data_IF_849937614481
#
_entry.id   IF_849937614481
#
_cell.length_a   1.000
_cell.length_b   1.000
_cell.length_c   1.000
_cell.angle_alpha   90.00
_cell.angle_beta   90.00
_cell.angle_gamma   90.00
#
_symmetry.space_group_name_H-M   'P 1'
#
loop_
_entity.id
_entity.type
_entity.pdbx_description
1 polymer ?
#
# COMPACT_ATOMS: atom_id res chain seq x y z
N UNK A 1 -9.23 14.55 -3.02
CA UNK A 1 -8.81 12.79 -2.24
C UNK A 1 -7.45 12.85 -3.36
N UNK A 2 -6.11 12.45 -2.67
CA UNK A 2 -4.93 11.85 -3.13
C UNK A 2 -5.22 10.54 -3.28
N UNK A 3 -4.25 9.78 -4.53
CA UNK A 3 -4.10 8.31 -4.74
C UNK A 3 -2.74 8.13 -4.83
N UNK A 4 -2.71 7.16 -4.41
CA UNK A 4 -0.69 6.64 -4.39
C UNK A 4 -0.76 5.26 -5.13
N UNK A 5 -0.60 5.02 -6.48
CA UNK A 5 0.30 3.91 -6.77
C UNK A 5 1.56 3.10 -5.71
N UNK A 6 1.15 2.25 -5.46
CA UNK A 6 2.45 0.99 -4.64
C UNK A 6 3.08 -0.45 -5.61
N UNK A 7 3.57 -0.31 -5.92
CA UNK A 7 4.53 -1.11 -6.99
C UNK A 7 5.82 -1.83 -6.81
N UNK A 8 6.09 -2.49 -5.74
CA UNK A 8 7.35 -2.82 -5.19
C UNK A 8 7.93 -4.51 -5.46
N UNK A 9 9.13 -4.32 -5.54
CA UNK A 9 9.94 -6.03 -5.68
C UNK A 9 9.79 -6.69 -4.42
N UNK A 10 10.39 -5.51 -3.59
CA UNK A 10 10.74 -6.07 -2.06
C UNK A 10 9.67 -5.03 -1.34
N UNK A 11 9.33 -6.21 -0.30
CA UNK A 11 7.62 -5.65 0.17
C UNK A 11 8.16 -5.59 2.08
N UNK A 12 9.14 -5.58 2.27
CA UNK A 12 9.74 -5.15 3.32
C UNK A 12 9.17 -3.99 4.32
N UNK A 13 8.47 -3.74 4.83
CA UNK A 13 7.71 -2.47 5.37
C UNK A 13 6.82 -2.33 4.97
N UNK A 14 6.17 -2.40 4.20
CA UNK A 14 5.21 -2.06 2.93
C UNK A 14 3.54 -1.70 3.16
N UNK A 15 3.50 -2.64 4.74
CA UNK A 15 2.34 -2.98 5.40
C UNK A 15 2.08 -1.17 6.04
N UNK A 16 3.13 -1.23 7.17
CA UNK A 16 3.20 -0.24 8.24
C UNK A 16 3.15 1.41 7.24
N UNK A 17 4.21 1.82 6.42
CA UNK A 17 3.92 2.70 4.88
C UNK A 17 2.71 2.68 4.40
N UNK A 18 1.89 1.69 3.93
CA UNK A 18 0.40 1.81 3.62
C UNK A 18 -0.86 2.35 4.37
N UNK A 19 -0.71 1.58 5.77
CA UNK A 19 -1.10 1.74 7.16
C UNK A 19 -1.05 3.65 7.08
N UNK A 20 0.25 4.25 7.53
CA UNK A 20 0.56 5.29 7.43
C UNK A 20 -0.17 6.63 6.56
N UNK A 21 -0.38 6.25 5.21
CA UNK A 21 -0.78 6.90 3.89
C UNK A 21 -2.44 6.89 3.86
N UNK A 22 -3.07 5.51 4.37
CA UNK A 22 -4.63 5.48 4.76
C UNK A 22 -4.64 6.53 6.08
N UNK A 23 -4.19 6.57 6.81
CA UNK A 23 -4.27 7.69 8.33
C UNK A 23 -4.02 8.62 8.26
N UNK A 24 -3.62 9.27 6.87
CA UNK A 24 -3.22 10.50 6.29
C UNK A 24 -4.28 10.75 5.43
N UNK A 25 -5.19 9.73 4.95
CA UNK A 25 -6.59 10.42 3.93
C UNK A 25 -6.03 9.88 2.30
N UNK A 26 -4.82 9.38 2.23
CA UNK A 26 -4.59 8.63 0.95
C UNK A 26 -5.35 7.46 0.50
N UNK A 27 -5.52 7.05 -0.86
CA UNK A 27 -6.28 6.39 -1.25
C UNK A 27 -5.27 5.34 -1.81
N UNK A 28 -5.27 4.03 -2.14
CA UNK A 28 -3.81 3.27 -2.21
C UNK A 28 -4.41 2.19 -3.42
N UNK A 29 -3.95 2.31 -4.51
CA UNK A 29 -3.71 1.57 -5.25
C UNK A 29 -2.56 0.89 -5.87
N UNK A 30 -3.09 -0.66 -5.89
CA UNK A 30 -1.74 -1.92 -6.36
C UNK A 30 -2.49 -2.81 -6.73
N UNK A 31 -1.86 -3.80 -7.51
CA UNK A 31 -1.79 -4.88 -7.83
C UNK A 31 -0.66 -5.81 -7.65
N UNK A 32 -1.04 -7.24 -8.39
CA UNK A 32 -0.44 -8.34 -7.82
C UNK A 32 0.08 -8.55 -6.94
N UNK A 33 1.34 -8.74 -6.28
CA UNK A 33 1.93 -9.44 -5.38
C UNK A 33 2.03 -7.83 -4.05
N UNK A 34 2.00 -6.98 -4.45
CA UNK A 34 2.00 -5.97 -3.76
C UNK A 34 0.24 -5.56 -3.15
N UNK A 35 -0.48 -5.73 -4.02
CA UNK A 35 -1.59 -6.00 -3.27
C UNK A 35 -2.16 -7.24 -2.78
N UNK A 36 -2.25 -8.24 -3.01
CA UNK A 36 -2.38 -9.40 -1.96
C UNK A 36 -2.08 -9.11 -0.54
N UNK A 37 -0.61 -8.64 -0.59
CA UNK A 37 0.37 -8.59 0.79
C UNK A 37 -0.48 -6.88 1.54
N UNK A 38 -1.14 -6.32 1.24
CA UNK A 38 -2.17 -5.23 1.89
C UNK A 38 -3.48 -5.51 2.00
N UNK A 39 -3.80 -6.64 1.40
CA UNK A 39 -5.18 -7.29 1.49
C UNK A 39 -5.03 -8.13 2.93
N UNK A 40 -4.32 -9.34 2.88
CA UNK A 40 -3.79 -10.26 3.93
C UNK A 40 -3.62 -9.39 5.35
N UNK A 41 -3.20 -8.28 5.13
CA UNK A 41 -2.26 -7.19 6.56
C UNK A 41 -3.44 -6.57 7.23
#
# INVERSE_FOLDING_TARGET
MKRVLISVSDKRGIVDFANFLEKNGYEIISTGGTEKILKDS
#
